data_IF_828806955785
#
_entry.id   IF_828806955785
#
_cell.length_a   1.000
_cell.length_b   1.000
_cell.length_c   1.000
_cell.angle_alpha   90.00
_cell.angle_beta   90.00
_cell.angle_gamma   90.00
#
_symmetry.space_group_name_H-M   'P 1'
#
loop_
_entity.id
_entity.type
_entity.pdbx_description
1 polymer ?
#
# COMPACT_ATOMS: atom_id res chain seq x y z
N UNK A 1 -5.58 40.23 46.46
CA UNK A 1 -7.02 39.86 47.91
C UNK A 1 -7.51 40.47 47.18
N UNK A 2 -8.91 40.34 46.25
CA UNK A 2 -9.85 41.24 46.41
C UNK A 2 -10.78 40.40 46.23
N UNK A 3 -12.24 40.76 46.84
CA UNK A 3 -13.34 39.88 46.59
C UNK A 3 -14.57 40.98 45.87
N UNK A 4 -15.32 40.39 45.28
CA UNK A 4 -16.48 40.69 44.75
C UNK A 4 -17.40 40.00 44.65
N UNK A 5 -18.44 40.06 45.42
CA UNK A 5 -19.84 38.94 45.42
C UNK A 5 -21.19 39.86 44.90
N UNK A 6 -21.75 39.41 44.15
CA UNK A 6 -23.02 39.63 43.73
C UNK A 6 -23.93 41.04 43.80
N UNK A 7 -25.25 40.65 43.08
CA UNK A 7 -26.44 40.34 42.95
C UNK A 7 -26.98 39.47 41.93
N UNK A 8 -27.47 38.75 42.30
CA UNK A 8 -29.13 37.64 41.43
C UNK A 8 -29.85 38.82 41.05
N UNK A 9 -30.63 38.60 39.49
CA UNK A 9 -31.96 38.21 39.32
C UNK A 9 -32.56 37.10 38.40
N UNK A 10 -33.51 36.41 39.81
CA UNK A 10 -33.98 35.50 38.71
C UNK A 10 -35.28 35.93 37.76
N UNK A 11 -35.57 35.40 36.95
CA UNK A 11 -37.18 35.41 36.30
C UNK A 11 -37.19 33.76 35.33
N UNK A 12 -37.68 33.07 35.89
CA UNK A 12 -38.34 31.67 34.94
C UNK A 12 -39.19 32.27 33.52
N UNK A 13 -39.20 31.77 32.76
CA UNK A 13 -40.14 30.86 31.77
C UNK A 13 -39.91 30.14 30.64
N UNK A 14 -40.03 28.81 30.55
CA UNK A 14 -40.70 27.67 30.50
C UNK A 14 -41.57 28.11 29.13
N UNK A 15 -41.33 26.72 28.23
CA UNK A 15 -41.73 26.11 26.33
C UNK A 15 -40.84 25.28 25.91
N UNK A 16 -41.19 24.50 26.46
CA UNK A 16 -40.87 22.74 25.21
C UNK A 16 -41.04 22.99 23.79
N UNK A 17 -39.93 22.15 23.55
CA UNK A 17 -40.38 21.15 22.67
C UNK A 17 -39.16 20.13 22.28
N UNK A 18 -39.92 18.65 22.55
CA UNK A 18 -39.39 17.60 22.44
C UNK A 18 -38.80 16.91 21.08
N UNK A 19 -37.62 16.54 21.14
CA UNK A 19 -37.36 15.87 19.80
C UNK A 19 -35.80 14.92 20.47
N UNK A 20 -36.36 13.92 20.94
CA UNK A 20 -35.33 12.36 21.18
C UNK A 20 -34.50 12.07 20.05
N UNK A 21 -33.74 12.17 18.94
CA UNK A 21 -33.55 11.50 18.46
C UNK A 21 -31.76 10.75 18.46
N UNK A 22 -31.74 9.70 19.01
CA UNK A 22 -30.20 8.67 19.37
C UNK A 22 -30.09 8.50 17.88
N UNK A 23 -29.06 8.89 17.72
CA UNK A 23 -28.28 8.30 16.33
C UNK A 23 -27.10 7.50 16.66
N UNK A 24 -26.68 6.51 16.86
CA UNK A 24 -25.63 5.62 16.34
C UNK A 24 -25.04 5.61 15.41
N UNK A 25 -23.84 6.61 15.21
CA UNK A 25 -23.38 6.68 13.62
C UNK A 25 -22.15 5.50 13.27
N UNK A 26 -22.35 4.24 13.49
CA UNK A 26 -21.56 3.16 12.90
C UNK A 26 -21.78 3.56 11.53
N UNK A 27 -19.93 3.78 11.24
CA UNK A 27 -19.60 3.81 9.96
C UNK A 27 -18.55 3.24 9.37
N UNK A 28 -19.25 1.93 9.25
CA UNK A 28 -19.19 0.70 8.34
C UNK A 28 -19.12 1.12 6.86
N UNK A 29 -18.50 1.92 5.83
CA UNK A 29 -18.42 1.91 4.62
C UNK A 29 -17.45 1.29 4.20
N UNK A 30 -17.26 0.20 3.86
CA UNK A 30 -16.55 -0.99 3.10
C UNK A 30 -17.17 -1.17 1.65
N UNK A 31 -17.31 -0.15 0.82
CA UNK A 31 -17.56 -0.06 -0.72
C UNK A 31 -16.94 -1.21 -1.21
N UNK A 32 -17.15 -2.42 -1.18
CA UNK A 32 -16.81 -3.80 -1.73
C UNK A 32 -17.42 -3.77 -3.52
N UNK A 33 -16.53 -3.10 -4.44
CA UNK A 33 -16.94 -3.17 -5.80
C UNK A 33 -16.91 -4.38 -6.44
N UNK A 34 -17.61 -5.34 -6.72
CA UNK A 34 -17.30 -6.71 -7.49
C UNK A 34 -17.10 -6.05 -8.70
N UNK A 35 -16.63 -6.30 -9.30
CA UNK A 35 -16.11 -6.50 -10.52
C UNK A 35 -15.89 -8.05 -11.20
N UNK A 36 -17.02 -7.92 -12.31
CA UNK A 36 -17.04 -9.26 -12.68
C UNK A 36 -15.56 -10.32 -13.19
N UNK A 37 -15.78 -11.47 -12.67
CA UNK A 37 -14.99 -12.46 -13.04
C UNK A 37 -14.76 -13.23 -14.57
N UNK A 38 -14.02 -12.24 -15.12
CA UNK A 38 -13.40 -12.92 -16.70
C UNK A 38 -11.60 -12.80 -16.46
N UNK A 39 -11.34 -14.48 -15.93
CA UNK A 39 -10.14 -14.57 -16.24
C UNK A 39 -8.56 -13.90 -16.07
N UNK A 40 -8.69 -13.29 -14.79
CA UNK A 40 -7.81 -12.28 -14.57
C UNK A 40 -6.63 -13.17 -14.04
N UNK A 41 -5.68 -13.34 -14.61
CA UNK A 41 -4.11 -13.10 -13.79
C UNK A 41 -3.83 -12.33 -12.86
N UNK A 42 -3.66 -13.00 -11.53
CA UNK A 42 -4.20 -12.21 -10.25
C UNK A 42 -2.98 -11.12 -10.06
N UNK A 43 -3.44 -9.97 -10.26
CA UNK A 43 -2.05 -8.73 -10.35
C UNK A 43 -2.88 -7.81 -9.34
N UNK A 44 -1.62 -7.99 -8.29
CA UNK A 44 -2.16 -6.80 -7.41
C UNK A 44 -0.37 -6.24 -7.18
N UNK A 45 -0.93 -4.64 -6.52
CA UNK A 45 0.05 -3.89 -5.97
C UNK A 45 -0.21 -2.84 -5.02
N UNK A 46 1.02 -3.10 -4.38
CA UNK A 46 1.16 -1.55 -2.82
C UNK A 46 2.40 -1.18 -2.92
N UNK A 47 2.29 -0.36 -1.79
CA UNK A 47 3.34 0.39 -1.42
C UNK A 47 3.90 -0.75 0.04
N UNK A 48 5.79 -1.16 0.33
CA UNK A 48 5.84 -1.36 1.32
C UNK A 48 7.11 -0.64 1.77
N UNK A 49 7.17 -0.74 3.04
CA UNK A 49 8.35 -0.17 3.91
C UNK A 49 9.00 -0.79 4.56
N UNK A 50 10.09 -2.24 4.48
CA UNK A 50 10.06 -2.94 5.47
C UNK A 50 10.96 -2.35 6.52
N UNK A 51 10.73 -3.33 7.76
CA UNK A 51 11.35 -2.84 8.94
C UNK A 51 12.99 -2.78 8.46
N UNK A 52 13.33 -1.99 9.69
CA UNK A 52 15.07 -1.38 9.21
C UNK A 52 15.41 -1.19 8.25
N UNK A 53 14.67 -0.66 7.07
CA UNK A 53 14.99 0.05 5.99
C UNK A 53 14.03 1.47 5.90
N UNK A 54 14.22 2.70 5.42
CA UNK A 54 14.05 3.91 5.25
C UNK A 54 13.48 4.37 3.93
N UNK A 55 13.77 3.19 3.03
CA UNK A 55 13.25 3.23 1.47
C UNK A 55 11.37 2.70 1.45
N UNK A 56 10.84 3.60 0.43
CA UNK A 56 9.05 2.85 0.26
C UNK A 56 9.74 1.78 -1.53
N UNK A 57 9.29 0.95 -1.10
CA UNK A 57 8.62 0.10 -2.56
C UNK A 57 7.74 -0.11 -3.12
N UNK A 58 7.40 0.75 -4.24
CA UNK A 58 5.89 -0.13 -4.81
C UNK A 58 5.84 -1.16 -5.60
N UNK A 59 5.35 -2.56 -4.95
CA UNK A 59 5.56 -3.91 -5.28
C UNK A 59 4.47 -4.22 -6.49
N UNK A 60 4.85 -4.63 -7.19
CA UNK A 60 3.89 -5.61 -8.10
C UNK A 60 4.06 -6.90 -7.97
N UNK A 61 2.99 -8.03 -7.74
CA UNK A 61 2.67 -8.91 -7.40
C UNK A 61 2.32 -9.96 -8.93
N UNK A 62 2.63 -10.22 -9.94
CA UNK A 62 2.22 -11.38 -10.83
C UNK A 62 2.01 -12.77 -11.04
N UNK A 63 0.70 -13.12 -10.80
CA UNK A 63 0.91 -14.61 -11.09
C UNK A 63 0.98 -14.97 -12.38
N UNK A 64 1.71 -16.36 -12.19
CA UNK A 64 2.38 -16.78 -13.98
C UNK A 64 2.56 -18.30 -13.85
N UNK A 65 2.38 -18.73 -14.48
CA UNK A 65 1.96 -20.49 -15.29
C UNK A 65 3.52 -20.68 -15.20
N UNK A 66 3.75 -21.80 -15.18
CA UNK A 66 4.68 -22.47 -15.57
C UNK A 66 5.38 -22.61 -16.51
N UNK A 67 4.23 -22.41 -18.04
CA UNK A 67 4.38 -22.46 -19.06
C UNK A 67 5.28 -21.27 -19.66
N UNK A 68 4.51 -19.67 -18.85
CA UNK A 68 4.98 -18.33 -18.97
C UNK A 68 6.54 -18.54 -18.56
N UNK A 69 6.56 -18.95 -17.00
CA UNK A 69 7.81 -18.57 -17.07
C UNK A 69 9.17 -19.67 -17.85
N UNK A 70 8.78 -20.82 -18.04
CA UNK A 70 9.61 -21.50 -18.86
C UNK A 70 9.91 -20.71 -20.25
N UNK A 71 9.02 -20.00 -21.17
CA UNK A 71 8.75 -19.08 -22.12
C UNK A 71 9.75 -18.29 -22.16
N UNK A 72 9.78 -17.73 -21.14
CA UNK A 72 10.55 -16.63 -20.34
C UNK A 72 12.09 -16.53 -20.08
N UNK A 73 12.25 -17.99 -19.82
CA UNK A 73 13.24 -18.64 -19.67
C UNK A 73 14.69 -18.72 -20.73
N UNK A 74 13.19 -19.59 -21.65
CA UNK A 74 13.77 -19.93 -23.01
C UNK A 74 14.45 -18.94 -24.02
N UNK A 75 13.73 -17.88 -23.92
CA UNK A 75 13.65 -16.65 -24.85
C UNK A 75 14.78 -15.86 -24.56
N UNK A 76 15.57 -16.06 -23.47
CA UNK A 76 16.25 -15.09 -22.88
C UNK A 76 15.88 -13.86 -21.84
N UNK A 77 14.84 -13.80 -21.93
CA UNK A 77 13.90 -12.43 -21.69
C UNK A 77 14.26 -12.70 -19.89
N UNK A 78 14.26 -13.52 -19.64
CA UNK A 78 14.82 -13.45 -18.07
C UNK A 78 16.04 -12.65 -17.55
N UNK A 79 17.20 -12.91 -18.56
CA UNK A 79 18.49 -12.53 -18.62
C UNK A 79 18.47 -11.54 -19.16
N UNK A 80 17.52 -10.86 -19.92
CA UNK A 80 17.47 -9.77 -20.10
C UNK A 80 17.07 -8.84 -19.61
N UNK A 81 15.89 -8.75 -18.90
CA UNK A 81 15.33 -8.07 -17.42
C UNK A 81 16.35 -7.63 -16.90
N UNK A 82 17.21 -8.71 -16.08
CA UNK A 82 18.20 -8.48 -15.11
C UNK A 82 19.60 -7.43 -15.82
N UNK A 83 19.46 -7.19 -17.19
CA UNK A 83 19.91 -6.08 -17.32
C UNK A 83 19.65 -5.12 -17.80
N UNK A 84 18.25 -4.76 -18.19
CA UNK A 84 17.30 -4.03 -18.69
C UNK A 84 16.79 -3.12 -17.59
N UNK A 85 16.92 -3.09 -16.75
CA UNK A 85 16.66 -2.85 -14.73
C UNK A 85 17.49 -1.92 -14.84
N UNK A 86 16.55 -0.36 -14.61
CA UNK A 86 17.52 0.55 -13.90
C UNK A 86 17.36 -0.17 -12.59
N UNK A 87 18.86 0.91 -11.96
CA UNK A 87 18.69 0.47 -10.94
C UNK A 87 17.77 0.55 -9.76
N UNK A 88 17.19 0.80 -9.88
CA UNK A 88 15.93 1.10 -9.08
C UNK A 88 14.89 0.02 -9.12
N UNK A 89 14.98 -0.92 -9.79
CA UNK A 89 13.96 -1.83 -10.09
C UNK A 89 14.87 -3.44 -9.41
N UNK A 90 14.05 -4.15 -8.58
CA UNK A 90 14.53 -5.73 -8.14
C UNK A 90 13.44 -6.50 -8.64
N UNK A 91 13.65 -7.52 -8.79
CA UNK A 91 12.48 -8.41 -9.58
C UNK A 91 12.92 -10.13 -9.04
N UNK A 92 12.03 -10.86 -8.29
CA UNK A 92 12.63 -12.15 -7.67
C UNK A 92 11.12 -13.10 -7.90
N UNK A 93 11.18 -14.18 -8.08
CA UNK A 93 9.73 -15.29 -7.93
C UNK A 93 9.61 -16.09 -6.63
N UNK A 94 8.24 -16.29 -6.07
CA UNK A 94 7.77 -16.41 -5.04
C UNK A 94 6.90 -17.38 -5.32
N UNK A 95 7.14 -18.92 -4.76
CA UNK A 95 6.30 -19.59 -4.78
C UNK A 95 5.50 -19.41 -3.34
N UNK A 96 4.04 -19.72 -3.37
CA UNK A 96 3.23 -19.72 -2.40
C UNK A 96 3.50 -21.65 -1.90
N UNK A 97 3.45 -21.93 -0.23
CA UNK A 97 3.60 -22.76 -0.09
C UNK A 97 2.51 -23.73 -0.55
N UNK A 98 1.57 -22.98 -0.29
CA UNK A 98 -0.32 -23.77 0.22
C UNK A 98 -0.51 -24.35 -1.35
N UNK A 99 -0.43 -23.38 -1.72
CA UNK A 99 -1.88 -24.11 -3.50
C UNK A 99 -0.42 -24.05 -4.63
N UNK A 100 0.77 -23.81 -4.49
CA UNK A 100 2.38 -24.09 -5.20
C UNK A 100 1.85 -22.92 -6.60
N UNK A 101 1.06 -21.91 -6.17
CA UNK A 101 0.73 -20.73 -7.33
C UNK A 101 2.85 -19.95 -7.20
N UNK A 102 2.66 -19.67 -8.37
CA UNK A 102 4.17 -19.00 -8.64
C UNK A 102 4.06 -17.43 -8.93
N UNK A 103 4.60 -16.52 -8.29
CA UNK A 103 4.22 -14.93 -8.24
C UNK A 103 5.64 -14.42 -8.78
N UNK A 104 5.72 -13.55 -10.09
CA UNK A 104 6.44 -12.49 -10.13
C UNK A 104 6.73 -11.54 -9.28
N UNK A 105 7.34 -10.97 -8.43
CA UNK A 105 7.32 -9.91 -7.55
C UNK A 105 8.77 -9.08 -8.16
N UNK A 106 7.85 -7.88 -8.58
CA UNK A 106 8.59 -6.78 -9.02
C UNK A 106 8.95 -5.38 -8.10
N UNK A 107 9.69 -5.24 -7.77
CA UNK A 107 9.88 -4.05 -6.57
C UNK A 107 10.76 -3.07 -7.02
N UNK A 108 10.24 -1.31 -7.43
CA UNK A 108 10.52 -0.33 -7.60
C UNK A 108 10.95 0.29 -6.29
N UNK A 109 12.30 1.06 -6.66
CA UNK A 109 12.23 1.93 -5.25
C UNK A 109 11.66 3.10 -5.56
N UNK A 110 10.47 3.39 -4.79
CA UNK A 110 9.89 5.17 -4.79
C UNK A 110 10.88 6.30 -4.60
N UNK A 111 11.60 7.20 -5.48
CA UNK A 111 12.50 8.22 -5.20
C UNK A 111 11.71 9.18 -4.17
N UNK A 112 12.40 9.78 -2.47
CA UNK A 112 12.01 10.50 -2.12
C UNK A 112 11.01 11.95 -2.24
N UNK A 113 11.89 12.27 -3.50
CA UNK A 113 11.51 13.75 -4.19
C UNK A 113 10.22 13.30 -4.60
N UNK A 114 9.39 12.53 -5.24
CA UNK A 114 8.30 11.90 -5.48
C UNK A 114 7.29 11.79 -4.10
N UNK A 115 8.01 11.60 -3.20
CA UNK A 115 6.84 11.12 -2.33
C UNK A 115 6.80 12.62 -1.49
N UNK A 116 7.71 13.46 -1.03
CA UNK A 116 7.79 14.83 -0.34
C UNK A 116 6.74 15.53 -1.85
N UNK A 117 7.08 15.65 -2.79
CA UNK A 117 5.65 16.13 -4.03
C UNK A 117 4.95 15.54 -3.91
N UNK A 118 4.15 14.35 -3.99
CA UNK A 118 3.11 14.00 -3.26
C UNK A 118 2.55 14.50 -2.21
N UNK A 119 3.22 14.79 -0.99
CA UNK A 119 2.41 15.08 -0.03
C UNK A 119 2.26 16.82 -0.02
N UNK A 120 3.03 17.51 -0.93
CA UNK A 120 3.31 18.98 -0.96
C UNK A 120 1.77 19.37 -1.68
N UNK A 121 1.69 18.51 -3.19
CA UNK A 121 0.46 18.43 -3.41
C UNK A 121 -0.85 18.31 -2.75
N UNK A 122 -1.26 17.27 -2.20
CA UNK A 122 -2.21 16.51 -2.06
C UNK A 122 -2.81 17.13 -0.76
N UNK A 123 -1.89 17.21 0.17
CA UNK A 123 -1.85 17.41 2.03
C UNK A 123 -1.85 19.60 1.78
N UNK A 124 -0.79 20.15 1.02
CA UNK A 124 -0.47 21.65 1.17
C UNK A 124 -1.30 22.14 0.16
N UNK A 125 -1.12 21.65 -0.91
CA UNK A 125 -1.92 22.44 -2.54
C UNK A 125 -0.75 23.41 -2.97
N UNK A 126 0.60 22.39 -2.33
CA UNK A 126 1.96 23.07 -2.81
C UNK A 126 2.67 22.48 -4.15
N UNK A 127 2.87 23.15 -5.61
CA UNK A 127 3.22 22.64 -6.71
C UNK A 127 5.00 22.76 -6.29
N UNK A 128 6.07 21.60 -6.37
CA UNK A 128 6.99 22.12 -6.20
C UNK A 128 7.70 21.50 -7.56
N UNK A 129 8.57 22.97 -8.13
CA UNK A 129 9.20 22.71 -9.32
C UNK A 129 10.57 22.06 -9.30
N UNK A 130 10.65 20.71 -9.30
CA UNK A 130 12.15 20.12 -8.68
C UNK A 130 12.87 19.92 -10.40
N UNK A 131 14.14 20.44 -10.74
CA UNK A 131 14.65 20.08 -11.34
C UNK A 131 15.41 19.01 -11.35
N UNK A 132 15.04 18.23 -12.32
CA UNK A 132 15.64 17.19 -12.55
C UNK A 132 16.73 16.19 -11.39
N UNK A 133 16.78 16.95 -10.69
CA UNK A 133 17.73 15.63 -9.73
C UNK A 133 17.30 14.87 -8.51
N UNK A 134 16.43 13.78 -9.98
CA UNK A 134 16.57 12.04 -9.37
C UNK A 134 17.39 11.52 -9.13
N UNK A 135 18.25 11.85 -7.50
CA UNK A 135 19.23 10.85 -7.22
C UNK A 135 18.82 9.65 -7.43
N UNK A 136 19.45 8.76 -8.43
CA UNK A 136 19.33 7.82 -8.70
C UNK A 136 19.32 6.60 -7.39
N UNK A 137 18.74 6.53 -6.20
CA UNK A 137 18.99 5.44 -5.32
C UNK A 137 19.00 3.94 -5.70
N UNK A 138 19.60 3.72 -6.14
CA UNK A 138 20.32 1.95 -6.44
C UNK A 138 19.95 1.40 -5.36
N UNK A 139 19.01 -0.05 -5.98
CA UNK A 139 19.47 -1.14 -4.88
C UNK A 139 20.45 -1.66 -4.61
N UNK A 140 21.31 -1.57 -3.13
CA UNK A 140 22.24 -2.32 -2.58
C UNK A 140 21.76 -3.29 -2.99
N UNK A 141 22.79 -4.74 -2.82
CA UNK A 141 22.71 -5.80 -2.28
C UNK A 141 21.73 -6.01 -1.14
N UNK A 142 22.37 -5.60 0.17
CA UNK A 142 21.69 -5.05 1.40
C UNK A 142 20.64 -4.95 1.25
N UNK A 143 19.76 -3.65 0.25
CA UNK A 143 18.50 -3.92 -0.09
C UNK A 143 17.77 -4.68 -0.40
N UNK A 144 18.39 -5.61 -1.25
CA UNK A 144 17.57 -6.68 -1.97
C UNK A 144 17.47 -7.64 -1.16
N UNK A 145 18.29 -8.15 -0.32
CA UNK A 145 17.91 -9.36 0.70
C UNK A 145 17.22 -8.74 1.91
N UNK A 146 17.38 -7.84 2.08
CA UNK A 146 16.47 -7.60 3.14
C UNK A 146 14.70 -7.35 2.86
N UNK A 147 14.64 -6.26 1.16
CA UNK A 147 13.14 -6.73 0.97
C UNK A 147 12.56 -8.01 0.70
N UNK A 148 13.42 -8.98 0.22
CA UNK A 148 13.24 -9.95 -0.33
C UNK A 148 12.47 -10.95 0.70
N UNK A 149 14.11 -10.63 1.91
CA UNK A 149 13.37 -11.66 3.10
C UNK A 149 12.30 -11.28 3.90
N UNK A 150 11.63 -9.93 4.13
CA UNK A 150 10.21 -9.43 4.34
C UNK A 150 9.25 -9.57 3.69
N UNK A 151 9.63 -9.24 2.03
CA UNK A 151 8.68 -9.82 1.41
C UNK A 151 7.95 -10.94 1.50
N UNK A 152 8.77 -12.01 1.62
CA UNK A 152 8.23 -13.71 1.52
C UNK A 152 7.51 -13.66 2.57
N UNK A 153 7.89 -13.09 3.97
CA UNK A 153 7.32 -12.98 5.40
C UNK A 153 5.72 -12.69 4.83
N UNK A 154 5.83 -11.11 4.24
CA UNK A 154 4.40 -10.61 3.98
C UNK A 154 3.76 -11.05 2.92
N UNK A 155 4.43 -11.97 2.33
CA UNK A 155 3.18 -12.61 1.15
C UNK A 155 2.97 -14.35 1.32
N UNK A 156 3.42 -14.73 2.26
CA UNK A 156 2.90 -16.04 2.91
C UNK A 156 1.86 -15.92 3.61
N UNK A 157 1.61 -14.67 4.58
CA UNK A 157 0.37 -14.11 4.65
C UNK A 157 -0.58 -13.71 4.33
N UNK A 158 -0.38 -12.93 3.26
CA UNK A 158 -0.96 -11.97 2.17
C UNK A 158 -2.35 -12.75 0.92
N UNK A 159 -1.23 -13.79 0.66
CA UNK A 159 -1.59 -14.79 -0.13
C UNK A 159 -1.84 -15.76 0.29
N UNK A 160 -2.42 -16.25 1.77
CA UNK A 160 -2.73 -17.83 1.92
C UNK A 160 -4.32 -17.56 1.53
N UNK A 161 -4.78 -18.51 0.91
CA UNK A 161 -6.01 -19.13 0.63
C UNK A 161 -7.07 -18.55 1.69
N UNK A 162 -7.88 -17.42 1.68
CA UNK A 162 -8.85 -17.53 2.66
C UNK A 162 -9.68 -17.72 2.86
N UNK A 163 -9.64 -18.72 4.21
CA UNK A 163 -10.68 -19.92 4.28
C UNK A 163 -11.19 -18.88 5.27
N UNK A 164 -12.55 -18.08 4.31
CA UNK A 164 -13.93 -17.42 4.57
C UNK A 164 -14.57 -19.05 4.08
N UNK A 165 -14.55 -20.02 4.73
CA UNK A 165 -16.04 -20.75 4.56
C UNK A 165 -17.07 -20.05 5.12
N UNK A 166 -17.74 -19.81 4.24
CA UNK A 166 -19.36 -19.13 5.05
C UNK A 166 -19.77 -19.56 6.44
N UNK A 167 -20.13 -17.98 7.03
CA UNK A 167 -21.13 -18.39 8.53
C UNK A 167 -22.06 -17.26 7.69
#
# INVERSE_FOLDING_TARGET
MSIHNSPTHISQDSGENVTNASSDINENTTSSQHDNINDITAEYSFYYGPCNDFQIYHITCKEKTPEEIITQLLNNSLYLTHYFYSNDIFVFYYQQPNDKKIYQITCEMVPHSIIVQFLNSNIYGIELLYQNEHYQQNFSNRHKENLESHLREFLFNYLAPNNQSNI
#
